data_IF_078816236937
#
_entry.id   IF_078816236937
#
_cell.length_a   1.000
_cell.length_b   1.000
_cell.length_c   1.000
_cell.angle_alpha   90.00
_cell.angle_beta   90.00
_cell.angle_gamma   90.00
#
_symmetry.space_group_name_H-M   'P 1'
#
loop_
_entity.id
_entity.type
_entity.pdbx_description
1 polymer ?
#
# COMPACT_ATOMS: atom_id res chain seq x y z
N UNK A 1 -3.11 -14.58 -9.61
CA UNK A 1 -1.49 -14.40 -9.33
C UNK A 1 -1.51 -12.98 -9.64
N UNK A 2 -0.17 -13.04 -8.57
CA UNK A 2 -0.22 -11.35 -8.56
C UNK A 2 1.48 -11.24 -8.94
N UNK A 3 1.10 -10.35 -9.77
CA UNK A 3 2.46 -9.67 -10.78
C UNK A 3 3.07 -8.50 -10.06
N UNK A 4 4.10 -8.78 -9.97
CA UNK A 4 4.96 -6.72 -9.37
C UNK A 4 6.09 -6.88 -10.25
N UNK A 5 6.19 -5.61 -11.22
CA UNK A 5 7.20 -5.04 -11.50
C UNK A 5 8.47 -4.74 -10.38
N UNK A 6 9.69 -4.90 -11.42
CA UNK A 6 10.56 -4.77 -10.57
C UNK A 6 10.65 -3.31 -9.43
N UNK A 7 9.91 -2.69 -10.10
CA UNK A 7 9.97 -0.76 -9.39
C UNK A 7 8.79 -1.39 -8.23
N UNK A 8 7.59 -1.93 -8.41
CA UNK A 8 7.10 -2.41 -7.29
C UNK A 8 7.85 -2.76 -5.86
N UNK A 9 8.52 -4.29 -6.56
CA UNK A 9 9.58 -4.67 -5.36
C UNK A 9 9.92 -3.90 -4.87
N UNK A 10 10.83 -2.99 -5.60
CA UNK A 10 12.23 -1.92 -4.91
C UNK A 10 11.09 -0.87 -3.87
N UNK A 11 10.37 -0.39 -4.13
CA UNK A 11 9.24 0.47 -3.47
C UNK A 11 8.87 -0.42 -2.21
N UNK A 12 8.20 -1.98 -2.07
CA UNK A 12 8.07 -3.01 -1.29
C UNK A 12 9.07 -3.20 -0.12
N UNK A 13 10.25 -3.27 -0.38
CA UNK A 13 11.42 -3.60 -0.35
C UNK A 13 11.97 -2.15 0.38
N UNK A 14 11.72 -1.00 0.48
CA UNK A 14 12.05 0.31 1.13
C UNK A 14 11.31 0.35 2.06
N UNK A 15 9.81 0.15 1.58
CA UNK A 15 8.77 0.33 2.71
C UNK A 15 9.16 -0.87 3.79
N UNK A 16 9.57 -1.79 3.74
CA UNK A 16 9.19 -3.21 4.89
C UNK A 16 10.54 -2.63 5.69
N UNK A 17 11.88 -1.83 4.71
CA UNK A 17 13.22 -1.21 5.89
C UNK A 17 12.43 -0.12 6.84
N UNK A 18 11.84 0.72 6.17
CA UNK A 18 11.65 2.23 7.21
C UNK A 18 10.62 1.58 8.46
N UNK A 19 9.50 0.05 7.83
CA UNK A 19 8.52 0.12 8.76
C UNK A 19 9.11 -0.64 9.81
N UNK A 20 10.08 -1.40 9.65
CA UNK A 20 10.87 -2.62 10.30
C UNK A 20 10.24 -4.12 10.48
N UNK A 21 8.81 -4.17 9.30
CA UNK A 21 8.45 -5.64 9.75
C UNK A 21 8.98 -6.52 8.41
N UNK A 22 9.08 -7.70 9.04
CA UNK A 22 9.57 -8.60 8.51
C UNK A 22 8.47 -9.41 6.95
N UNK A 23 7.10 -9.07 7.38
CA UNK A 23 6.04 -10.11 6.16
C UNK A 23 5.37 -8.97 5.74
N UNK A 24 4.91 -9.37 4.64
CA UNK A 24 3.58 -8.50 4.39
C UNK A 24 3.06 -9.39 3.65
N UNK A 25 1.70 -8.68 3.24
CA UNK A 25 0.52 -9.36 2.90
C UNK A 25 0.56 -8.59 1.12
N UNK A 26 0.39 -9.20 -0.12
CA UNK A 26 -0.29 -8.33 -1.24
C UNK A 26 -1.15 -8.71 -1.92
N UNK A 27 -2.32 -7.99 -1.83
CA UNK A 27 -3.82 -8.37 -2.62
C UNK A 27 -4.28 -7.14 -3.24
N UNK A 28 -4.83 -7.76 -4.11
CA UNK A 28 -6.04 -6.11 -4.77
C UNK A 28 -6.75 -5.82 -3.53
N UNK A 29 -6.78 -3.87 -3.19
CA UNK A 29 -7.31 -3.36 -2.86
C UNK A 29 -8.37 -2.51 -3.25
N UNK A 30 -9.21 -1.36 -3.01
CA UNK A 30 -10.01 -0.39 -2.86
C UNK A 30 -9.81 0.96 -1.91
N UNK A 31 -9.45 1.76 -2.43
CA UNK A 31 -9.38 2.63 -0.88
C UNK A 31 -10.30 3.71 -1.62
N UNK A 32 -11.35 3.65 -0.89
CA UNK A 32 -12.63 5.20 -1.39
C UNK A 32 -12.04 6.45 -0.90
N UNK A 33 -12.75 6.88 -2.53
CA UNK A 33 -12.44 8.38 -1.89
C UNK A 33 -12.36 9.49 -0.43
N UNK A 34 -11.33 10.26 0.12
CA UNK A 34 -11.80 10.45 1.27
C UNK A 34 -11.30 12.12 0.94
N UNK A 35 -11.60 12.90 2.67
CA UNK A 35 -10.91 14.24 2.82
C UNK A 35 -9.26 13.98 4.30
N UNK A 36 -8.50 14.04 3.51
CA UNK A 36 -7.37 14.65 4.27
C UNK A 36 -7.57 15.63 5.62
N UNK A 37 -6.69 15.58 6.46
CA UNK A 37 -6.85 16.82 7.47
C UNK A 37 -6.87 17.96 7.41
N UNK A 38 -6.09 18.16 6.22
CA UNK A 38 -6.12 19.42 5.47
C UNK A 38 -7.06 19.91 4.70
N UNK A 39 -8.15 19.36 4.56
CA UNK A 39 -9.28 19.18 3.40
C UNK A 39 -9.01 19.00 2.01
N UNK A 40 -7.74 18.67 1.46
CA UNK A 40 -7.30 17.62 0.53
C UNK A 40 -8.91 16.58 -0.01
N UNK A 41 -8.91 16.99 -1.15
CA UNK A 41 -9.48 15.60 -1.78
C UNK A 41 -8.56 14.23 -1.95
N UNK A 42 -8.69 12.87 -1.46
CA UNK A 42 -7.74 12.11 -2.12
C UNK A 42 -8.31 11.53 -3.08
N UNK A 43 -8.34 10.87 -4.27
CA UNK A 43 -9.32 10.00 -4.90
C UNK A 43 -8.85 8.51 -4.50
N UNK A 44 -10.05 7.92 -5.10
CA UNK A 44 -10.08 6.62 -4.43
C UNK A 44 -8.78 6.01 -5.50
N UNK A 45 -8.72 4.64 -5.02
CA UNK A 45 -7.48 4.18 -5.15
C UNK A 45 -7.91 2.43 -5.93
N UNK A 46 -7.65 1.96 -6.35
CA UNK A 46 -8.14 0.68 -6.76
C UNK A 46 -6.82 -0.10 -7.80
N UNK A 47 -6.23 -0.87 -6.92
CA UNK A 47 -5.08 -1.85 -7.19
C UNK A 47 -4.38 -2.65 -5.99
N UNK A 48 -3.13 -2.84 -6.20
CA UNK A 48 -2.26 -3.41 -5.72
C UNK A 48 -2.06 -2.77 -4.53
N UNK A 49 -2.06 -3.39 -3.17
CA UNK A 49 -1.61 -3.11 -1.74
C UNK A 49 -0.57 -4.16 -1.13
N UNK A 50 0.13 -3.33 -0.68
CA UNK A 50 0.95 -4.43 0.63
C UNK A 50 0.73 -3.88 1.57
N UNK A 51 0.66 -4.86 2.82
CA UNK A 51 0.11 -4.32 4.31
C UNK A 51 1.46 -5.36 5.32
N UNK A 52 1.09 -4.88 6.86
CA UNK A 52 1.82 -6.03 7.61
C UNK A 52 0.94 -6.02 9.29
N UNK A 53 0.72 -7.00 8.71
CA UNK A 53 -0.64 -7.34 10.01
C UNK A 53 -2.25 -7.41 9.88
N UNK A 54 -2.40 -6.10 9.47
CA UNK A 54 -3.95 -5.65 9.19
C UNK A 54 -3.89 -4.14 8.99
N UNK A 55 -4.49 -3.95 7.42
CA UNK A 55 -5.01 -2.44 6.91
C UNK A 55 -4.93 -1.43 7.40
N UNK A 56 -5.38 -1.52 8.95
CA UNK A 56 -5.39 -0.40 9.65
C UNK A 56 -4.25 0.07 10.24
N UNK A 57 -2.81 -0.87 9.99
CA UNK A 57 -1.55 -0.40 10.50
C UNK A 57 -1.02 0.17 9.23
N UNK A 58 -1.75 0.61 8.10
CA UNK A 58 -1.32 1.10 6.94
C UNK A 58 -0.75 0.76 5.88
N UNK A 59 -1.17 0.87 4.82
CA UNK A 59 -0.94 0.01 3.08
C UNK A 59 -0.04 0.95 2.57
N UNK A 60 1.18 0.19 1.56
CA UNK A 60 1.36 1.15 0.71
C UNK A 60 1.03 0.10 -0.43
N UNK A 61 0.47 1.26 -1.94
CA UNK A 61 -0.46 1.77 -3.12
C UNK A 61 1.08 1.14 -3.98
N UNK A 62 1.01 -0.46 -4.23
CA UNK A 62 1.86 -0.36 -5.51
C UNK A 62 1.57 -0.20 -6.96
N UNK A 63 0.45 0.34 -7.42
CA UNK A 63 -0.23 0.10 -8.85
C UNK A 63 -1.58 0.25 -8.63
#
# INVERSE_FOLDING_TARGET
MITLSLAQIKELARFAEQEGQQEYTITHGEIPAFEDSTGENVPAYSGLIAFSGSVDSGVLQLG
#
